data_IF_975774497037
#
_entry.id   IF_975774497037
#
_cell.length_a   1.000
_cell.length_b   1.000
_cell.length_c   1.000
_cell.angle_alpha   90.00
_cell.angle_beta   90.00
_cell.angle_gamma   90.00
#
_symmetry.space_group_name_H-M   'P 1'
#
loop_
_entity.id
_entity.type
_entity.pdbx_description
1 polymer ?
#
# COMPACT_ATOMS: atom_id res chain seq x y z
N UNK A 1 -52.79 -3.03 -15.15
CA UNK A 1 -51.65 -2.72 -13.87
C UNK A 1 -52.15 -2.26 -12.50
N UNK A 2 -52.50 -3.44 -11.30
CA UNK A 2 -52.94 -2.85 -10.21
C UNK A 2 -52.03 -2.26 -9.50
N UNK A 3 -51.50 -1.47 -9.75
CA UNK A 3 -51.27 -0.49 -8.45
C UNK A 3 -52.00 0.83 -8.08
N UNK A 4 -52.18 0.98 -6.74
CA UNK A 4 -53.14 1.40 -6.29
C UNK A 4 -52.65 3.23 -6.66
N UNK A 5 -53.24 4.53 -6.14
CA UNK A 5 -52.36 5.93 -6.38
C UNK A 5 -51.73 5.96 -5.20
N UNK A 6 -51.93 5.54 -3.98
CA UNK A 6 -51.12 5.74 -3.13
C UNK A 6 -50.00 4.99 -2.99
N UNK A 7 -49.94 3.38 -3.43
CA UNK A 7 -48.32 2.92 -3.75
C UNK A 7 -47.53 3.77 -5.15
N UNK A 8 -48.13 3.65 -6.18
CA UNK A 8 -47.60 5.01 -6.51
C UNK A 8 -46.91 6.29 -6.14
N UNK A 9 -47.53 7.21 -4.90
CA UNK A 9 -47.12 8.00 -4.60
C UNK A 9 -45.91 7.69 -3.42
N UNK A 10 -46.48 6.31 -2.96
CA UNK A 10 -45.32 6.09 -1.92
C UNK A 10 -43.78 6.13 -2.48
N UNK A 11 -44.09 4.99 -3.82
CA UNK A 11 -43.04 4.49 -4.32
C UNK A 11 -42.03 5.68 -4.91
N UNK A 12 -42.81 6.96 -5.73
CA UNK A 12 -41.96 7.96 -5.85
C UNK A 12 -41.11 8.78 -4.82
N UNK A 13 -42.16 8.80 -3.51
CA UNK A 13 -41.40 8.81 -2.26
C UNK A 13 -40.33 8.29 -2.10
N UNK A 14 -40.21 7.56 -1.82
CA UNK A 14 -39.04 6.43 -1.34
C UNK A 14 -37.99 6.44 -2.39
N UNK A 15 -38.13 6.80 -3.82
CA UNK A 15 -36.75 7.28 -4.57
C UNK A 15 -36.45 8.65 -4.85
N UNK A 16 -37.21 9.03 -4.60
CA UNK A 16 -36.46 10.53 -4.29
C UNK A 16 -35.63 10.30 -2.86
N UNK A 17 -36.09 9.91 -1.56
CA UNK A 17 -35.28 9.76 -0.82
C UNK A 17 -33.64 8.52 -0.85
N UNK A 18 -34.05 7.38 -1.61
CA UNK A 18 -33.08 6.96 -2.27
C UNK A 18 -32.10 7.51 -3.03
N UNK A 19 -32.62 8.02 -3.98
CA UNK A 19 -31.68 8.68 -4.70
C UNK A 19 -30.67 10.30 -4.31
N UNK A 20 -31.11 10.63 -3.06
CA UNK A 20 -30.91 11.92 -2.29
C UNK A 20 -29.75 11.02 -1.34
N UNK A 21 -30.16 10.02 -0.85
CA UNK A 21 -28.99 8.66 0.23
C UNK A 21 -27.71 8.51 -1.17
N UNK A 22 -27.99 7.92 -1.88
CA UNK A 22 -27.42 7.82 -3.16
C UNK A 22 -26.13 8.90 -3.36
N UNK A 23 -27.08 10.31 -3.73
CA UNK A 23 -26.12 11.14 -4.06
C UNK A 23 -24.83 11.99 -2.82
N UNK A 24 -25.26 11.62 -1.74
CA UNK A 24 -24.56 11.66 -0.61
C UNK A 24 -23.69 10.73 -0.67
N UNK A 25 -23.68 9.36 -0.43
CA UNK A 25 -22.60 8.45 -0.74
C UNK A 25 -21.53 8.70 -1.65
N UNK A 26 -22.14 9.02 -3.07
CA UNK A 26 -21.44 9.04 -3.91
C UNK A 26 -20.80 10.26 -3.89
N UNK A 27 -20.61 11.15 -3.35
CA UNK A 27 -20.02 12.87 -3.03
C UNK A 27 -18.84 12.22 -2.30
N UNK A 28 -18.97 11.31 -1.31
CA UNK A 28 -18.08 11.19 -0.14
C UNK A 28 -17.15 10.51 -0.63
N UNK A 29 -17.51 9.25 -1.51
CA UNK A 29 -16.80 8.23 -2.08
C UNK A 29 -15.76 8.80 -3.44
N UNK A 30 -16.40 9.80 -4.33
CA UNK A 30 -15.56 10.85 -4.62
C UNK A 30 -14.40 11.67 -3.76
N UNK A 31 -14.99 12.65 -2.54
CA UNK A 31 -14.02 13.06 -1.94
C UNK A 31 -12.51 12.28 -1.59
N UNK A 32 -13.35 10.68 -0.73
CA UNK A 32 -12.01 9.40 -0.64
C UNK A 32 -11.11 9.69 -1.97
N UNK A 33 -11.37 9.45 -3.18
CA UNK A 33 -10.86 9.30 -4.24
C UNK A 33 -10.34 10.36 -4.53
N UNK A 34 -10.58 11.61 -4.27
CA UNK A 34 -9.18 12.71 -4.43
C UNK A 34 -8.09 12.05 -3.88
N UNK A 35 -8.21 11.78 -2.42
CA UNK A 35 -6.12 11.40 -1.98
C UNK A 35 -6.29 10.48 -2.11
N UNK A 36 -7.12 9.17 -2.78
CA UNK A 36 -6.78 7.86 -3.44
C UNK A 36 -7.89 7.15 -4.21
N UNK A 37 -6.97 8.04 -5.49
CA UNK A 37 -7.67 7.46 -6.65
C UNK A 37 -8.20 6.23 -7.02
N UNK A 38 -7.74 4.97 -6.42
CA UNK A 38 -7.99 3.42 -6.36
C UNK A 38 -8.59 2.94 -5.64
N UNK A 39 -8.78 3.82 -4.29
CA UNK A 39 -9.38 2.93 -3.20
C UNK A 39 -10.70 1.84 -3.42
N UNK A 40 -10.51 0.70 -2.93
CA UNK A 40 -11.37 -0.69 -3.44
C UNK A 40 -12.55 -0.06 -2.78
N UNK A 41 -14.21 -0.95 -3.41
CA UNK A 41 -14.81 -0.32 -3.24
C UNK A 41 -15.32 -1.28 -1.43
N UNK A 42 -14.36 -2.07 -0.83
CA UNK A 42 -14.68 -2.65 0.28
C UNK A 42 -13.99 -1.93 1.42
N UNK A 43 -13.11 -1.25 0.68
CA UNK A 43 -12.15 -0.01 2.04
C UNK A 43 -13.21 0.99 2.01
N UNK A 44 -13.92 1.53 1.29
CA UNK A 44 -14.63 2.59 0.69
C UNK A 44 -16.02 2.35 1.81
N UNK A 45 -16.08 0.98 1.87
CA UNK A 45 -17.54 0.69 3.04
C UNK A 45 -17.27 1.12 3.93
N UNK A 46 -15.97 0.43 4.64
CA UNK A 46 -15.18 0.25 5.85
C UNK A 46 -15.09 2.11 6.35
N UNK A 47 -14.15 2.86 5.10
CA UNK A 47 -13.67 3.99 5.80
C UNK A 47 -15.21 4.78 5.73
N UNK A 48 -16.25 4.49 4.52
CA UNK A 48 -17.51 5.19 5.25
C UNK A 48 -18.37 5.04 6.72
N UNK A 49 -17.88 4.27 7.35
CA UNK A 49 -18.89 3.81 7.86
C UNK A 49 -19.02 4.75 8.95
N UNK A 50 -18.39 5.52 9.79
CA UNK A 50 -18.38 6.68 10.75
C UNK A 50 -19.69 7.85 9.97
N UNK A 51 -19.51 7.81 8.72
CA UNK A 51 -19.89 8.84 8.13
C UNK A 51 -21.99 8.31 7.63
N UNK A 52 -21.85 6.90 7.55
CA UNK A 52 -23.05 6.11 7.05
C UNK A 52 -23.78 6.13 9.24
N UNK A 53 -23.20 6.33 9.91
CA UNK A 53 -23.30 6.11 11.32
C UNK A 53 -24.15 7.45 11.21
N UNK A 54 -23.16 8.52 10.85
CA UNK A 54 -23.67 10.09 11.51
C UNK A 54 -24.60 10.67 10.64
N UNK A 55 -25.02 10.38 9.15
CA UNK A 55 -25.89 10.38 8.56
C UNK A 55 -27.31 9.16 8.56
N UNK A 56 -27.26 8.25 9.78
CA UNK A 56 -28.19 7.21 9.87
C UNK A 56 -28.37 6.41 8.26
N UNK A 57 -27.60 6.11 7.40
CA UNK A 57 -27.67 5.76 6.50
C UNK A 57 -27.39 4.24 6.27
N UNK A 58 -28.42 3.40 6.30
CA UNK A 58 -28.09 2.15 6.25
C UNK A 58 -27.91 1.53 4.62
N UNK A 59 -26.63 0.81 4.45
CA UNK A 59 -26.58 0.40 2.97
C UNK A 59 -25.77 -1.60 3.52
N UNK A 60 -26.36 -2.06 2.72
CA UNK A 60 -25.38 -3.00 3.04
C UNK A 60 -24.19 -3.42 1.83
N UNK A 61 -23.55 -4.60 1.90
CA UNK A 61 -22.27 -4.60 0.98
C UNK A 61 -22.85 -4.49 -0.60
N UNK A 62 -23.92 -5.15 -0.80
CA UNK A 62 -23.82 -5.73 -2.08
C UNK A 62 -24.66 -4.36 -2.57
N UNK A 63 -25.40 -3.95 -2.24
CA UNK A 63 -26.15 -2.70 -2.77
C UNK A 63 -24.90 -1.49 -2.84
N UNK A 64 -24.09 -1.41 -2.25
CA UNK A 64 -22.73 -0.45 -2.31
C UNK A 64 -22.40 -0.95 -3.56
N UNK A 65 -22.23 -1.97 -3.67
CA UNK A 65 -21.14 -2.18 -4.48
C UNK A 65 -22.07 -2.25 -6.34
N UNK A 66 -23.31 -2.24 -6.15
CA UNK A 66 -24.34 -1.86 -7.10
C UNK A 66 -24.18 -0.63 -7.34
N UNK A 67 -24.50 0.30 -6.49
CA UNK A 67 -24.28 1.86 -6.16
C UNK A 67 -22.97 2.41 -7.15
N UNK A 68 -21.97 1.64 -6.66
CA UNK A 68 -20.41 2.28 -7.81
C UNK A 68 -20.79 1.60 -9.13
N UNK A 69 -21.09 0.40 -9.31
CA UNK A 69 -21.25 -0.02 -10.57
C UNK A 69 -22.05 0.49 -11.30
N UNK A 70 -23.65 0.92 -11.02
CA UNK A 70 -24.23 2.07 -11.76
C UNK A 70 -23.97 3.19 -11.86
N UNK A 71 -22.83 3.96 -11.27
CA UNK A 71 -22.10 5.02 -11.98
C UNK A 71 -20.57 4.73 -12.19
N UNK A 72 -20.21 3.69 -12.24
CA UNK A 72 -19.21 3.31 -13.62
C UNK A 72 -17.93 3.48 -12.02
N UNK A 73 -18.10 3.49 -11.07
CA UNK A 73 -17.11 3.65 -10.19
C UNK A 73 -16.37 2.45 -9.47
N UNK A 74 -16.59 1.20 -10.32
CA UNK A 74 -15.85 -0.09 -9.97
C UNK A 74 -14.44 0.02 -10.43
N UNK A 75 -13.35 -0.82 -9.62
CA UNK A 75 -11.99 -0.13 -9.83
C UNK A 75 -11.75 -1.71 -10.47
N UNK A 76 -11.33 -1.10 -12.01
CA UNK A 76 -10.65 -2.31 -12.70
C UNK A 76 -9.54 -2.75 -12.38
N UNK A 77 -9.14 -4.29 -12.04
CA UNK A 77 -7.67 -5.15 -11.85
C UNK A 77 -6.81 -4.31 -12.76
N UNK A 78 -5.59 -4.13 -12.52
CA UNK A 78 -4.12 -4.30 -13.41
C UNK A 78 -3.77 -5.47 -14.13
N UNK A 79 -3.48 -5.41 -15.29
CA UNK A 79 -2.49 -6.39 -15.61
C UNK A 79 -0.98 -6.00 -14.83
N UNK A 80 -0.93 -7.57 -14.47
CA UNK A 80 1.00 -7.49 -13.69
C UNK A 80 1.68 -7.24 -14.68
N UNK A 81 2.49 -6.63 -14.69
CA UNK A 81 4.58 -6.38 -14.82
C UNK A 81 4.84 -7.32 -13.83
N UNK A 82 5.66 -8.36 -14.85
CA UNK A 82 6.96 -8.75 -13.81
C UNK A 82 8.16 -8.19 -13.60
N UNK A 83 8.72 -7.68 -12.89
CA UNK A 83 10.16 -7.03 -13.06
C UNK A 83 11.14 -7.73 -12.59
N UNK A 84 12.19 -8.22 -12.77
CA UNK A 84 13.13 -9.55 -12.15
C UNK A 84 14.35 -8.61 -11.37
N UNK A 85 14.34 -8.97 -10.09
CA UNK A 85 15.42 -8.53 -9.55
C UNK A 85 16.47 -8.47 -9.40
N UNK A 86 18.40 -7.79 -9.81
CA UNK A 86 19.29 -8.31 -10.53
C UNK A 86 19.84 -9.04 -8.73
N UNK A 87 19.95 -10.41 -8.50
CA UNK A 87 20.48 -10.78 -7.52
C UNK A 87 21.86 -11.16 -7.59
N UNK A 88 22.27 -11.44 -8.54
CA UNK A 88 23.81 -11.91 -9.35
C UNK A 88 25.32 -10.96 -8.97
N UNK A 89 25.42 -11.10 -7.76
CA UNK A 89 26.54 -9.82 -6.99
C UNK A 89 27.15 -10.74 -6.16
N UNK A 90 28.88 -10.15 -6.04
CA UNK A 90 29.65 -10.75 -4.73
C UNK A 90 29.29 -10.53 -3.64
N UNK A 91 28.42 -10.04 -3.02
CA UNK A 91 28.47 -9.19 -1.61
C UNK A 91 27.64 -10.66 -0.75
N UNK A 92 28.45 -10.56 0.36
CA UNK A 92 27.65 -11.72 1.38
C UNK A 92 27.04 -12.01 1.49
N UNK A 93 25.87 -13.10 1.90
CA UNK A 93 24.21 -13.19 1.85
C UNK A 93 23.93 -13.47 3.15
N UNK A 94 22.79 -13.40 3.75
CA UNK A 94 22.34 -13.41 5.42
C UNK A 94 21.47 -14.63 4.86
N UNK A 95 21.11 -15.46 6.38
CA UNK A 95 20.38 -16.62 6.44
C UNK A 95 18.61 -15.79 6.40
N UNK A 96 17.99 -16.51 6.16
CA UNK A 96 16.33 -16.45 6.59
C UNK A 96 16.29 -16.76 7.86
N UNK A 97 16.05 -15.55 9.03
CA UNK A 97 15.84 -15.56 10.13
C UNK A 97 14.19 -15.62 10.75
N UNK A 98 12.98 -15.31 8.86
CA UNK A 98 11.65 -15.57 9.47
C UNK A 98 10.87 -16.23 8.68
N UNK A 99 11.70 -17.69 8.24
CA UNK A 99 11.01 -18.96 7.66
C UNK A 99 9.44 -19.22 9.11
N UNK A 100 10.45 -18.90 10.06
CA UNK A 100 9.15 -19.40 11.28
C UNK A 100 8.78 -18.28 12.06
N UNK A 101 9.23 -17.62 11.76
CA UNK A 101 8.94 -15.92 12.68
C UNK A 101 7.54 -15.21 12.94
N UNK A 102 7.03 -15.20 13.17
CA UNK A 102 5.92 -14.51 13.84
C UNK A 102 5.84 -13.00 14.75
N UNK A 103 6.35 -11.72 14.01
CA UNK A 103 6.45 -10.94 15.33
C UNK A 103 4.74 -10.69 16.05
N UNK A 104 5.34 -10.26 17.48
CA UNK A 104 4.24 -10.00 18.28
C UNK A 104 3.78 -8.79 18.34
N UNK A 105 5.06 -7.96 18.45
CA UNK A 105 4.70 -6.76 18.43
C UNK A 105 5.82 -5.78 17.35
N UNK A 106 5.21 -4.45 17.39
CA UNK A 106 6.11 -3.22 16.54
C UNK A 106 7.60 -3.45 16.83
N UNK A 107 8.11 -3.10 15.69
CA UNK A 107 9.63 -2.83 15.64
C UNK A 107 10.32 -4.45 15.87
N UNK A 108 10.12 -5.58 16.18
CA UNK A 108 10.56 -7.06 15.66
C UNK A 108 10.74 -7.02 14.33
N UNK A 109 10.15 -6.91 13.32
CA UNK A 109 10.21 -7.33 12.21
C UNK A 109 9.97 -6.49 11.27
N UNK A 110 11.03 -5.32 10.36
CA UNK A 110 10.72 -4.86 9.33
C UNK A 110 10.90 -5.61 8.07
N UNK A 111 10.05 -5.55 6.85
CA UNK A 111 10.50 -5.74 5.82
C UNK A 111 10.75 -4.92 4.89
N UNK A 112 11.60 -5.11 3.62
CA UNK A 112 12.18 -4.18 2.82
C UNK A 112 11.89 -4.45 1.51
N UNK A 113 11.38 -3.50 0.77
CA UNK A 113 11.60 -3.99 -0.68
C UNK A 113 11.35 -2.71 -1.64
N UNK A 114 12.27 -3.04 -3.24
CA UNK A 114 12.30 -1.42 -4.23
C UNK A 114 10.97 -1.53 -5.12
N UNK A 115 10.17 -0.95 -5.17
CA UNK A 115 9.64 -0.74 -6.55
C UNK A 115 9.53 0.24 -7.17
N UNK A 116 9.21 0.13 -8.23
CA UNK A 116 9.07 0.85 -9.59
C UNK A 116 7.97 1.96 -9.92
N UNK A 117 8.16 2.96 -9.71
CA UNK A 117 7.10 4.37 -10.26
C UNK A 117 7.23 4.58 -11.32
N UNK A 118 6.06 4.66 -12.31
CA UNK A 118 5.82 5.14 -13.90
C UNK A 118 6.18 6.29 -13.96
N UNK A 119 6.92 6.62 -14.78
CA UNK A 119 7.43 7.97 -15.60
C UNK A 119 7.57 8.27 -16.78
N UNK A 120 6.94 9.67 -17.04
CA UNK A 120 6.75 9.64 -18.23
C UNK A 120 7.74 8.94 -19.48
N UNK A 121 9.09 9.26 -19.28
CA UNK A 121 10.24 8.52 -19.93
C UNK A 121 11.14 7.78 -19.51
N UNK A 122 11.20 7.52 -18.25
CA UNK A 122 11.67 6.65 -16.88
C UNK A 122 10.74 5.89 -16.13
N UNK A 123 11.35 4.95 -15.20
CA UNK A 123 11.11 4.82 -13.90
C UNK A 123 11.87 5.72 -12.52
N UNK A 124 11.14 6.48 -11.48
CA UNK A 124 11.84 6.59 -10.29
C UNK A 124 11.39 4.71 -9.59
N UNK A 125 12.08 5.34 -8.62
CA UNK A 125 12.58 4.00 -7.49
C UNK A 125 11.65 4.11 -6.13
N UNK A 126 11.15 3.48 -5.54
CA UNK A 126 10.33 3.59 -4.39
C UNK A 126 11.06 2.43 -3.44
N UNK A 127 11.82 3.03 -2.56
CA UNK A 127 12.28 2.26 -1.01
C UNK A 127 11.33 2.28 -0.05
N UNK A 128 11.07 1.05 0.16
CA UNK A 128 10.41 0.81 1.49
C UNK A 128 10.51 -0.09 2.82
N UNK A 129 10.25 0.49 3.42
CA UNK A 129 10.62 -0.51 5.00
C UNK A 129 9.40 -0.76 5.76
N UNK A 130 9.13 -1.85 5.71
CA UNK A 130 7.49 -1.84 6.60
C UNK A 130 7.26 -2.61 7.99
N UNK A 131 6.76 -2.28 8.86
CA UNK A 131 7.02 -3.05 10.37
C UNK A 131 6.28 -4.50 9.79
N UNK A 132 6.19 -5.16 9.91
CA UNK A 132 5.51 -6.53 9.75
C UNK A 132 4.31 -6.76 10.56
N UNK A 133 4.49 -6.26 11.89
CA UNK A 133 3.41 -6.58 12.91
C UNK A 133 2.04 -5.48 12.81
N UNK A 134 2.46 -4.18 13.13
CA UNK A 134 1.61 -2.85 12.51
C UNK A 134 1.32 -2.89 11.06
N UNK A 135 2.02 -2.75 10.13
CA UNK A 135 1.82 -2.65 8.86
C UNK A 135 2.31 -1.59 8.13
N UNK A 136 2.86 -0.90 9.32
CA UNK A 136 2.91 0.72 9.13
C UNK A 136 4.47 0.95 8.22
N UNK A 137 4.27 1.81 7.28
CA UNK A 137 5.22 1.88 6.77
C UNK A 137 6.65 2.79 7.92
N UNK A 138 7.90 2.43 8.01
CA UNK A 138 8.44 3.06 9.21
C UNK A 138 9.57 3.76 8.13
N UNK A 139 9.87 3.55 7.23
CA UNK A 139 11.07 4.39 6.68
C UNK A 139 10.55 4.10 4.56
N UNK A 140 10.91 5.11 3.88
CA UNK A 140 10.62 5.45 2.63
C UNK A 140 11.27 6.25 2.03
N UNK A 141 11.63 6.36 0.87
CA UNK A 141 12.41 7.23 -0.10
C UNK A 141 11.99 6.57 -1.63
N UNK A 142 11.89 7.99 -2.03
CA UNK A 142 11.85 8.34 -3.51
C UNK A 142 13.08 8.70 -4.49
N UNK A 143 13.55 7.78 -5.46
CA UNK A 143 14.83 8.29 -5.91
C UNK A 143 14.45 8.20 -7.56
N UNK A 144 15.19 8.75 -8.35
CA UNK A 144 15.19 8.43 -9.67
C UNK A 144 16.34 7.91 -10.36
N UNK A 145 17.10 7.26 -8.90
CA UNK A 145 18.09 5.86 -9.31
C UNK A 145 17.81 5.16 -8.14
N UNK A 146 18.56 3.49 -8.62
CA UNK A 146 18.67 2.30 -7.52
C UNK A 146 19.91 2.50 -6.91
N UNK A 147 20.70 3.58 -6.34
CA UNK A 147 21.89 3.22 -5.47
C UNK A 147 21.72 3.15 -4.35
N UNK A 148 22.31 2.22 -3.71
CA UNK A 148 22.76 1.90 -2.22
C UNK A 148 22.07 3.43 -1.47
N UNK A 149 22.90 4.36 -1.82
CA UNK A 149 22.60 5.54 -1.09
C UNK A 149 21.03 6.15 -0.64
N UNK A 150 20.68 6.31 -1.59
CA UNK A 150 18.55 5.96 -2.18
C UNK A 150 18.33 4.91 -0.71
N UNK A 151 18.90 3.60 -0.70
CA UNK A 151 18.29 2.96 0.39
C UNK A 151 18.62 3.06 1.82
N UNK A 152 19.73 3.39 2.22
CA UNK A 152 20.43 3.72 3.05
C UNK A 152 19.41 5.10 3.83
N UNK A 153 18.81 6.32 3.42
CA UNK A 153 17.90 6.99 3.32
C UNK A 153 16.97 6.68 4.08
N UNK A 154 16.21 5.50 3.09
CA UNK A 154 14.87 4.92 3.74
C UNK A 154 15.11 4.08 4.99
N UNK A 155 15.96 3.59 5.15
CA UNK A 155 16.91 2.72 6.59
C UNK A 155 16.82 3.80 7.30
N UNK A 156 17.45 5.01 7.22
CA UNK A 156 17.49 6.09 7.91
C UNK A 156 16.32 6.52 9.16
N UNK A 157 15.56 7.07 8.21
CA UNK A 157 13.87 7.25 8.48
C UNK A 157 13.61 6.26 9.09
N UNK A 158 13.48 4.62 9.22
CA UNK A 158 12.91 3.86 10.01
C UNK A 158 14.09 3.79 11.61
N UNK A 159 15.19 3.84 11.32
CA UNK A 159 15.99 4.20 12.68
C UNK A 159 15.72 4.74 13.66
N UNK A 160 15.10 6.20 12.81
CA UNK A 160 15.05 7.13 13.50
C UNK A 160 13.56 7.32 14.26
N UNK A 161 12.57 6.34 13.96
CA UNK A 161 11.76 5.64 14.59
C UNK A 161 11.43 4.69 15.55
N UNK A 162 12.67 4.14 15.28
CA UNK A 162 12.96 2.93 16.14
C UNK A 162 13.49 3.11 17.79
N UNK A 163 12.49 2.54 18.42
CA UNK A 163 12.61 3.10 19.86
C UNK A 163 13.62 2.13 19.82
N UNK A 164 14.89 2.60 21.42
CA UNK A 164 16.21 2.78 21.28
C UNK A 164 16.68 0.99 21.81
N UNK A 165 15.91 0.56 22.08
CA UNK A 165 15.96 -0.76 22.81
C UNK A 165 15.18 -1.79 21.97
N UNK A 166 14.72 -1.32 21.12
CA UNK A 166 14.20 -2.55 20.37
C UNK A 166 14.90 -3.49 19.20
N UNK A 167 15.19 -4.63 19.30
CA UNK A 167 16.56 -5.28 18.51
C UNK A 167 14.76 -5.81 17.09
N UNK A 168 15.38 -5.51 15.95
CA UNK A 168 14.85 -5.56 14.72
C UNK A 168 15.41 -6.60 14.02
N UNK A 169 14.64 -7.48 13.33
CA UNK A 169 14.99 -8.24 12.25
C UNK A 169 14.53 -7.50 11.35
N UNK A 170 15.49 -7.00 10.64
CA UNK A 170 15.51 -6.90 8.96
C UNK A 170 15.26 -7.46 7.96
N UNK A 171 14.19 -7.92 7.26
CA UNK A 171 14.44 -8.86 6.42
C UNK A 171 13.95 -8.25 4.83
N UNK A 172 14.81 -8.36 3.74
CA UNK A 172 14.73 -8.49 2.45
C UNK A 172 15.12 -9.15 1.50
N UNK A 173 15.13 -8.86 -0.02
CA UNK A 173 15.57 -9.91 -1.28
C UNK A 173 17.13 -9.91 -0.79
N UNK A 174 17.76 -10.64 -1.70
CA UNK A 174 19.33 -10.44 -2.34
C UNK A 174 19.48 -9.84 -3.00
N UNK A 175 19.00 -8.22 -3.36
CA UNK A 175 19.30 -6.93 -3.81
C UNK A 175 20.56 -6.49 -3.86
N UNK A 176 21.28 -5.99 -4.69
CA UNK A 176 22.83 -5.38 -4.39
C UNK A 176 22.60 -4.32 -3.08
N UNK A 177 21.40 -3.46 -3.21
CA UNK A 177 21.17 -2.25 -2.49
C UNK A 177 21.40 -3.10 -0.98
N UNK A 178 20.64 -3.94 -0.89
CA UNK A 178 20.71 -4.26 0.62
C UNK A 178 21.61 -5.37 1.43
N UNK A 179 22.35 -6.09 0.61
CA UNK A 179 23.50 -6.32 0.50
C UNK A 179 24.92 -6.15 0.37
N UNK A 180 24.98 -4.83 0.19
CA UNK A 180 26.08 -3.41 0.21
C UNK A 180 26.38 -3.59 1.39
N UNK A 181 28.20 -2.96 1.87
CA UNK A 181 28.82 -3.28 2.59
C UNK A 181 27.90 -2.00 3.86
N UNK A 182 27.78 -0.98 3.46
CA UNK A 182 27.69 0.30 3.85
C UNK A 182 26.13 0.36 4.54
N UNK A 183 25.00 -0.75 3.62
CA UNK A 183 23.52 -0.55 4.06
C UNK A 183 23.77 -1.89 5.22
N UNK A 184 24.50 -2.89 5.26
CA UNK A 184 25.44 -4.09 6.15
C UNK A 184 25.46 -3.18 7.60
N UNK A 185 26.46 -2.30 7.75
CA UNK A 185 27.40 -1.51 8.07
C UNK A 185 26.36 -0.48 9.46
N UNK A 186 25.21 0.10 8.74
CA UNK A 186 24.44 0.40 8.99
C UNK A 186 23.41 -0.13 10.00
N UNK A 187 22.71 -1.29 9.59
CA UNK A 187 21.89 -1.94 10.02
C UNK A 187 22.72 -2.42 11.49
N UNK A 188 24.27 -3.19 11.34
CA UNK A 188 24.65 -3.62 12.78
C UNK A 188 24.75 -2.27 13.73
N UNK A 189 25.81 -1.19 13.20
CA UNK A 189 25.45 -0.24 14.12
C UNK A 189 24.17 0.24 15.17
N UNK A 190 22.89 -0.16 13.89
CA UNK A 190 21.87 -0.08 14.75
C UNK A 190 21.03 -1.15 15.64
N UNK A 191 22.03 -2.43 16.11
CA UNK A 191 21.99 -3.46 16.34
C UNK A 191 20.75 -4.29 15.77
N UNK A 192 20.53 -3.96 14.51
CA UNK A 192 19.90 -5.14 13.56
C UNK A 192 20.04 -6.27 13.25
N UNK A 193 19.35 -7.63 13.54
CA UNK A 193 19.53 -8.82 12.98
C UNK A 193 19.34 -8.73 11.19
N UNK A 194 20.40 -9.20 10.60
CA UNK A 194 19.91 -9.53 8.98
C UNK A 194 19.80 -10.24 8.68
N UNK A 195 18.28 -10.34 8.23
CA UNK A 195 17.52 -11.74 7.27
C UNK A 195 17.34 -11.25 6.20
N UNK A 196 17.73 -12.59 4.83
CA UNK A 196 17.53 -12.25 3.17
C UNK A 196 16.56 -13.55 3.20
N UNK A 197 15.76 -13.59 2.10
CA UNK A 197 15.04 -14.62 1.40
C UNK A 197 16.22 -15.55 0.49
N UNK A 198 16.06 -16.66 0.92
CA UNK A 198 16.77 -18.11 0.72
C UNK A 198 16.85 -18.51 -0.83
N UNK A 199 15.95 -18.85 -1.45
CA UNK A 199 15.64 -19.44 -2.74
C UNK A 199 15.10 -18.92 -3.35
N UNK A 200 14.34 -17.50 -3.36
CA UNK A 200 13.59 -16.89 -4.40
C UNK A 200 12.35 -17.01 -4.24
N UNK A 201 12.18 -17.53 -3.32
CA UNK A 201 10.86 -18.07 -3.62
C UNK A 201 9.88 -16.62 -3.07
N UNK A 202 8.82 -16.68 -3.68
CA UNK A 202 7.99 -14.72 -3.08
C UNK A 202 7.14 -14.89 -1.92
N UNK A 203 6.78 -16.27 -1.82
CA UNK A 203 6.49 -16.08 -0.28
C UNK A 203 7.46 -15.68 1.10
N UNK A 204 8.73 -15.99 1.01
CA UNK A 204 9.51 -15.82 1.92
C UNK A 204 9.56 -13.53 2.01
N UNK A 205 8.72 -13.30 0.97
CA UNK A 205 9.24 -11.39 1.04
C UNK A 205 7.57 -10.95 0.22
N UNK A 206 6.82 -12.08 0.84
CA UNK A 206 5.09 -11.78 0.61
C UNK A 206 4.50 -10.90 1.01
N UNK A 207 5.44 -10.35 2.44
CA UNK A 207 4.31 -9.45 2.97
C UNK A 207 4.77 -7.96 2.18
N UNK A 208 6.16 -7.97 1.85
CA UNK A 208 6.89 -6.48 1.19
C UNK A 208 6.16 -6.62 -0.03
N UNK A 209 6.04 -7.94 -0.88
CA UNK A 209 5.32 -7.71 -2.22
C UNK A 209 3.70 -6.97 -2.33
N UNK A 210 3.10 -7.75 -0.66
CA UNK A 210 1.98 -7.02 -0.73
C UNK A 210 1.48 -5.62 -0.53
N UNK A 211 1.93 -4.84 0.18
CA UNK A 211 2.65 -3.55 0.66
C UNK A 211 2.33 -2.93 -1.06
N UNK A 212 3.79 -3.47 -1.29
CA UNK A 212 3.92 -2.70 -2.75
C UNK A 212 2.88 -2.92 -4.01
N UNK A 213 2.33 -4.21 -3.67
CA UNK A 213 0.49 -4.43 -4.39
C UNK A 213 -0.19 -3.51 -4.51
N UNK A 214 -0.77 -2.65 -3.33
CA UNK A 214 -1.48 -2.15 -2.29
C UNK A 214 -0.67 -0.76 -3.05
N UNK A 215 0.43 -0.35 -2.83
CA UNK A 215 0.68 1.40 -3.24
C UNK A 215 0.68 1.29 -4.68
N UNK A 216 1.09 0.47 -5.22
CA UNK A 216 0.58 0.25 -7.35
C UNK A 216 -0.57 0.14 -7.06
N UNK A 217 -1.29 -0.56 -6.51
CA UNK A 217 -2.84 -0.79 -6.99
C UNK A 217 -3.78 0.60 -7.13
N UNK A 218 -3.49 1.54 -6.04
CA UNK A 218 -4.07 2.49 -4.95
C UNK A 218 -3.80 3.60 -5.05
N UNK A 219 -2.68 3.94 -4.77
CA UNK A 219 -2.03 5.27 -4.54
C UNK A 219 -0.95 5.13 -6.48
N UNK A 220 0.09 4.39 -6.43
CA UNK A 220 0.81 4.82 -7.45
C UNK A 220 -0.04 4.27 -9.03
N UNK A 221 -1.09 5.09 -9.44
CA UNK A 221 -2.46 4.90 -10.33
C UNK A 221 -1.55 5.37 -11.45
N UNK A 222 -0.91 6.54 -11.87
CA UNK A 222 -0.84 7.50 -12.86
C UNK A 222 0.91 7.41 -13.28
N UNK A 223 1.11 7.92 -14.48
CA UNK A 223 2.35 8.18 -14.67
C UNK A 223 2.70 9.55 -14.48
N UNK A 224 3.80 9.69 -13.56
CA UNK A 224 4.20 11.17 -13.35
C UNK A 224 4.96 11.68 -14.40
N UNK A 225 5.02 13.05 -14.40
CA UNK A 225 5.65 14.18 -14.98
C UNK A 225 7.35 14.09 -14.73
N UNK A 226 7.55 13.77 -13.79
CA UNK A 226 8.78 13.96 -12.95
C UNK A 226 9.04 13.57 -11.51
N UNK A 227 9.66 13.64 -10.96
CA UNK A 227 10.57 13.07 -9.57
C UNK A 227 9.84 13.83 -8.60
N UNK A 228 9.36 14.96 -8.66
CA UNK A 228 9.12 16.11 -7.68
C UNK A 228 7.48 15.91 -7.62
N UNK A 229 6.98 15.68 -8.60
CA UNK A 229 5.26 14.72 -8.65
C UNK A 229 5.46 13.82 -8.13
N UNK A 230 5.96 12.90 -8.18
CA UNK A 230 5.73 11.56 -7.95
C UNK A 230 6.16 11.52 -6.05
N UNK A 231 7.19 12.46 -6.28
CA UNK A 231 7.39 12.49 -4.42
C UNK A 231 6.43 13.33 -3.60
N UNK A 232 5.78 14.34 -3.92
CA UNK A 232 4.86 15.25 -3.29
C UNK A 232 3.66 14.32 -3.18
N UNK A 233 3.02 13.27 -4.18
CA UNK A 233 2.06 12.54 -3.76
C UNK A 233 2.27 11.27 -3.02
N UNK A 234 3.43 11.09 -3.41
CA UNK A 234 3.93 9.41 -2.03
C UNK A 234 4.54 10.12 -0.67
N UNK A 235 4.48 10.83 -0.07
CA UNK A 235 4.95 11.91 0.73
C UNK A 235 3.70 11.93 1.65
#
# INVERSE_FOLDING_TARGET
FGYSRQAFYKQQRLQIIEQSRDALILQQVLHIRNEQPRCGTRKLLIMLQPFFKKQHIQIGRDAFFELLAKNKLLIRKRKRSTHTTNSKHFFRRYPNLVAHFTPLHAHELWVADITYIPMKERFAYLYLITDAYSRKIVGFHVSDDMRVSSAIVALQKAIDQKPADAIVIHHSDRGLQYCSNDYVALLKTHHAQISMTQNGDPYENAMAERVNGILKSELISETYTDLKAAMQHIA
#
